data_IF_876516786247
#
_entry.id   IF_876516786247
#
_cell.length_a   1.000
_cell.length_b   1.000
_cell.length_c   1.000
_cell.angle_alpha   90.00
_cell.angle_beta   90.00
_cell.angle_gamma   90.00
#
_symmetry.space_group_name_H-M   'P 1'
#
loop_
_entity.id
_entity.type
_entity.pdbx_description
1 polymer ?
#
# COMPACT_ATOMS: atom_id res chain seq x y z
N UNK A 1 -0.78 -28.90 4.88
CA UNK A 1 -1.30 -27.62 3.89
C UNK A 1 -2.23 -27.84 3.26
N UNK A 2 -3.20 -27.00 3.25
CA UNK A 2 -4.13 -27.00 1.96
C UNK A 2 -3.43 -26.20 0.61
N UNK A 3 -2.48 -26.00 0.56
CA UNK A 3 -1.87 -25.14 -0.45
C UNK A 3 0.09 -25.85 -0.63
N UNK A 4 0.08 -26.59 0.16
CA UNK A 4 1.46 -27.18 -0.11
C UNK A 4 2.39 -25.96 0.76
N UNK A 5 2.13 -25.27 1.20
CA UNK A 5 3.13 -24.03 1.93
C UNK A 5 3.64 -24.66 3.16
N UNK A 6 4.83 -24.01 3.42
CA UNK A 6 5.10 -24.47 4.70
C UNK A 6 4.57 -23.79 6.66
N UNK A 7 4.69 -24.40 7.32
CA UNK A 7 4.23 -23.68 8.61
C UNK A 7 5.02 -22.58 9.04
N UNK A 8 4.16 -21.21 8.99
CA UNK A 8 4.66 -19.92 9.30
C UNK A 8 5.40 -19.93 10.51
N UNK A 9 6.26 -18.87 10.48
CA UNK A 9 6.79 -18.44 11.63
C UNK A 9 6.64 -17.28 11.83
N UNK A 10 6.12 -17.26 12.59
CA UNK A 10 5.28 -15.82 13.39
C UNK A 10 5.66 -15.77 14.67
N UNK A 11 6.47 -14.43 15.16
CA UNK A 11 6.84 -13.93 16.32
C UNK A 11 5.49 -13.03 16.53
N UNK A 12 5.53 -12.34 17.97
CA UNK A 12 4.20 -11.66 18.16
C UNK A 12 5.17 -10.77 19.06
N UNK A 13 4.86 -9.59 18.90
CA UNK A 13 5.63 -8.05 19.51
C UNK A 13 4.34 -7.30 20.31
N UNK A 14 4.39 -6.51 21.60
CA UNK A 14 3.43 -5.87 21.98
C UNK A 14 4.68 -4.61 22.39
N UNK A 15 5.14 -3.88 21.39
CA UNK A 15 6.04 -2.74 22.21
C UNK A 15 5.29 -1.67 22.97
N UNK A 16 3.77 -1.28 22.53
CA UNK A 16 3.09 -0.10 22.76
C UNK A 16 3.76 -0.49 24.90
N UNK A 17 3.99 0.49 25.51
CA UNK A 17 4.11 0.10 27.27
C UNK A 17 3.01 0.32 27.58
N UNK A 18 2.21 -0.24 28.35
CA UNK A 18 1.21 0.10 29.63
C UNK A 18 -0.43 -0.09 28.62
N UNK A 19 -0.45 -0.44 27.60
CA UNK A 19 -1.16 -0.78 26.24
C UNK A 19 -2.06 -2.29 26.88
N UNK A 20 -3.05 -2.07 27.31
CA UNK A 20 -4.44 -2.95 28.04
C UNK A 20 -4.40 -3.57 26.32
N UNK A 21 -4.13 -4.56 25.75
CA UNK A 21 -4.82 -5.60 24.98
C UNK A 21 -5.91 -6.36 25.33
N UNK A 22 -6.87 -5.29 25.61
CA UNK A 22 -8.45 -5.89 25.60
C UNK A 22 -9.14 -6.31 24.71
N UNK A 23 -9.05 -7.92 25.10
CA UNK A 23 -9.23 -8.68 24.04
C UNK A 23 -10.38 -9.09 23.61
N UNK A 24 -11.51 -7.60 23.21
CA UNK A 24 -12.65 -7.68 22.51
C UNK A 24 -11.82 -8.14 21.02
N UNK A 25 -12.20 -8.62 20.48
CA UNK A 25 -11.79 -9.37 19.15
C UNK A 25 -12.58 -8.08 18.20
N UNK A 26 -12.32 -6.82 18.10
CA UNK A 26 -12.79 -5.84 16.65
C UNK A 26 -12.67 -7.08 15.45
N UNK A 27 -14.26 -7.49 14.98
CA UNK A 27 -13.91 -8.63 14.30
C UNK A 27 -13.05 -8.15 13.14
N UNK A 28 -13.19 -6.33 12.99
CA UNK A 28 -12.27 -5.83 11.38
C UNK A 28 -11.12 -6.05 12.03
N UNK A 29 -10.33 -5.82 12.61
CA UNK A 29 -8.60 -5.59 13.06
C UNK A 29 -8.41 -7.11 12.81
N UNK A 30 -9.47 -7.97 13.88
CA UNK A 30 -8.69 -9.27 13.10
C UNK A 30 -8.94 -9.81 12.37
N UNK A 31 -9.95 -9.85 11.16
CA UNK A 31 -9.51 -9.81 10.36
C UNK A 31 -8.54 -9.17 8.75
N UNK A 32 -8.41 -8.05 9.36
CA UNK A 32 -7.09 -7.45 8.72
C UNK A 32 -5.81 -7.69 9.35
N UNK A 33 -5.78 -8.32 10.45
CA UNK A 33 -4.58 -8.76 11.12
C UNK A 33 -4.68 -10.40 10.37
N UNK A 34 -5.37 -11.00 9.69
CA UNK A 34 -5.43 -12.47 9.27
C UNK A 34 -5.16 -12.48 7.70
N UNK A 35 -5.60 -11.48 7.24
CA UNK A 35 -5.14 -11.05 6.05
C UNK A 35 -4.05 -10.88 5.61
N UNK A 36 -3.17 -9.63 6.14
CA UNK A 36 -1.72 -9.33 6.66
C UNK A 36 -0.84 -10.52 6.66
N UNK A 37 -1.29 -11.41 7.89
CA UNK A 37 -0.42 -12.43 8.20
C UNK A 37 -0.50 -13.48 7.02
N UNK A 38 -1.67 -13.68 6.60
CA UNK A 38 -1.28 -14.99 5.78
C UNK A 38 -1.40 -14.64 4.15
N UNK A 39 -1.57 -13.51 3.85
CA UNK A 39 -0.70 -12.73 2.21
C UNK A 39 0.51 -12.63 2.56
N UNK A 40 1.14 -12.01 3.44
CA UNK A 40 2.40 -12.04 3.82
C UNK A 40 3.24 -13.54 3.22
N UNK A 41 2.78 -14.31 4.39
CA UNK A 41 3.34 -15.73 4.34
C UNK A 41 2.89 -16.54 2.67
N UNK A 42 1.56 -16.13 1.84
CA UNK A 42 1.43 -16.60 0.81
C UNK A 42 2.67 -16.22 -0.04
N UNK A 43 3.16 -14.74 0.07
CA UNK A 43 3.93 -14.44 -0.72
C UNK A 43 5.50 -14.62 -0.40
N UNK A 44 5.89 -14.62 0.77
CA UNK A 44 7.35 -15.06 1.06
C UNK A 44 6.92 -16.67 2.02
N UNK A 45 6.69 -17.75 1.40
CA UNK A 45 6.61 -18.49 2.66
C UNK A 45 7.69 -19.00 3.37
N UNK A 46 9.32 -18.39 3.31
CA UNK A 46 9.97 -18.57 4.27
C UNK A 46 10.38 -17.79 4.53
N UNK A 47 10.05 -16.76 4.57
CA UNK A 47 9.95 -15.50 5.60
C UNK A 47 9.15 -15.65 7.19
N UNK A 48 10.23 -15.46 8.13
CA UNK A 48 9.73 -15.18 9.15
C UNK A 48 8.72 -13.96 9.72
N UNK A 49 7.75 -13.68 10.23
CA UNK A 49 6.10 -12.89 10.15
C UNK A 49 7.11 -12.40 11.63
N UNK A 50 7.18 -10.97 11.99
CA UNK A 50 7.16 -10.32 13.34
C UNK A 50 5.73 -9.77 13.15
N UNK A 51 4.99 -10.48 13.89
CA UNK A 51 3.25 -9.42 14.07
C UNK A 51 3.33 -8.60 15.46
N UNK A 52 3.43 -7.10 15.02
CA UNK A 52 3.19 -6.43 15.86
C UNK A 52 1.93 -6.04 15.86
N UNK A 53 1.79 -5.75 17.44
CA UNK A 53 0.23 -5.56 17.83
C UNK A 53 0.13 -4.45 18.84
N UNK A 54 -0.52 -3.73 18.31
CA UNK A 54 -1.27 -2.27 19.02
C UNK A 54 -2.34 -2.05 20.07
N UNK A 55 -2.37 -1.44 20.77
CA UNK A 55 -4.02 -1.78 21.83
C UNK A 55 -4.53 -0.93 21.22
N UNK A 56 -4.27 -0.04 20.02
CA UNK A 56 -5.64 0.56 19.58
C UNK A 56 -5.24 1.11 18.21
N UNK A 57 -5.95 1.89 17.26
CA UNK A 57 -5.54 2.14 15.62
C UNK A 57 -5.12 3.95 15.60
N UNK A 58 -4.42 4.14 16.77
CA UNK A 58 -4.17 5.78 16.48
C UNK A 58 -2.56 5.31 17.00
N UNK A 59 -1.91 5.87 17.66
CA UNK A 59 -0.30 6.34 17.73
C UNK A 59 0.32 5.53 18.20
N UNK A 60 -0.29 4.29 19.12
CA UNK A 60 0.10 2.70 19.33
C UNK A 60 0.52 2.05 18.13
N UNK A 61 0.12 1.98 16.27
CA UNK A 61 0.67 1.48 15.57
C UNK A 61 1.88 2.47 15.11
N UNK A 62 2.00 3.50 15.35
CA UNK A 62 3.24 4.59 14.53
C UNK A 62 4.23 4.12 15.55
N UNK A 63 4.08 3.48 17.05
CA UNK A 63 4.92 3.01 17.70
C UNK A 63 5.10 1.75 17.98
N UNK A 64 4.52 1.28 16.63
CA UNK A 64 5.11 -0.29 16.39
C UNK A 64 5.91 0.09 15.36
N UNK A 65 5.60 0.76 14.27
CA UNK A 65 6.64 1.13 13.36
C UNK A 65 8.19 1.34 13.96
N UNK A 66 8.11 2.34 15.07
CA UNK A 66 8.89 3.26 15.44
C UNK A 66 10.35 1.97 16.02
N UNK A 67 9.08 0.82 17.19
CA UNK A 67 10.15 -0.11 17.53
C UNK A 67 10.47 -1.08 16.51
N UNK A 68 9.77 -1.52 14.92
CA UNK A 68 10.44 -2.58 14.40
C UNK A 68 12.03 -1.53 13.47
N UNK A 69 11.90 -0.06 13.57
CA UNK A 69 12.72 0.27 12.92
C UNK A 69 13.95 0.19 13.88
N UNK A 70 13.33 0.89 15.01
CA UNK A 70 14.40 0.77 16.52
C UNK A 70 15.27 -0.95 16.25
N UNK A 71 14.69 -1.63 16.42
CA UNK A 71 15.04 -3.50 16.43
C UNK A 71 16.24 -3.62 15.45
N UNK A 72 16.19 -2.78 14.04
CA UNK A 72 17.19 -3.24 12.74
C UNK A 72 16.67 -4.78 12.58
N UNK A 73 16.04 -5.35 13.50
CA UNK A 73 15.69 -6.89 12.83
C UNK A 73 14.40 -7.57 11.83
N UNK A 74 13.83 -6.30 10.95
CA UNK A 74 13.14 -6.29 9.95
C UNK A 74 13.61 -6.09 8.67
N UNK A 75 13.52 -6.71 8.03
CA UNK A 75 14.05 -6.47 5.99
C UNK A 75 12.59 -5.36 5.69
N UNK A 76 11.38 -5.69 5.64
CA UNK A 76 10.52 -5.10 5.29
C UNK A 76 9.31 -4.91 6.02
N UNK A 77 8.78 -3.92 6.64
CA UNK A 77 7.55 -3.41 7.13
C UNK A 77 6.49 -3.34 6.10
N UNK A 78 5.44 -3.95 6.20
CA UNK A 78 3.60 -4.01 5.59
C UNK A 78 2.78 -3.68 6.41
N UNK A 79 1.97 -2.60 6.27
CA UNK A 79 0.89 -1.90 6.47
C UNK A 79 -0.04 -1.45 5.71
N UNK A 80 -1.25 -1.94 6.08
CA UNK A 80 -2.80 -1.85 5.33
C UNK A 80 -3.77 -1.24 6.30
N UNK A 81 -3.34 0.07 6.96
CA UNK A 81 -4.17 0.87 7.68
C UNK A 81 -3.57 2.28 6.78
N UNK A 82 -4.10 3.44 7.50
CA UNK A 82 -3.89 5.12 6.58
C UNK A 82 -5.16 5.41 6.68
N UNK A 83 -4.95 6.84 6.82
CA UNK A 83 -5.83 8.14 6.80
C UNK A 83 -5.68 8.74 5.77
N UNK A 84 -6.89 10.03 5.64
CA UNK A 84 -6.62 10.87 4.26
C UNK A 84 -5.95 12.14 4.85
N UNK A 85 -4.48 11.75 3.72
CA UNK A 85 -3.92 13.31 4.16
C UNK A 85 -4.17 14.94 4.27
N UNK A 86 -5.74 14.82 3.58
CA UNK A 86 -6.33 16.06 3.65
C UNK A 86 -7.65 15.80 3.92
N UNK A 87 -8.44 17.12 4.75
CA UNK A 87 -9.94 17.01 4.55
C UNK A 87 -10.61 17.02 5.82
N UNK A 88 -12.38 16.84 6.15
CA UNK A 88 -12.71 16.62 7.07
C UNK A 88 -13.62 15.48 6.32
N UNK A 89 -13.81 14.28 7.19
CA UNK A 89 -14.19 13.02 6.67
C UNK A 89 -15.50 13.61 6.84
N UNK A 90 -16.51 12.68 5.64
CA UNK A 90 -18.01 12.60 5.83
C UNK A 90 -18.51 11.11 6.18
N UNK A 91 -18.08 10.72 7.37
CA UNK A 91 -19.17 9.50 7.87
C UNK A 91 -18.55 7.99 7.53
N UNK A 92 -17.61 7.48 8.81
CA UNK A 92 -16.93 6.39 8.94
C UNK A 92 -15.93 6.05 10.23
N UNK A 93 -15.12 5.41 9.97
CA UNK A 93 -14.45 5.15 11.37
C UNK A 93 -13.45 5.87 12.27
N UNK A 94 -13.09 6.86 11.21
CA UNK A 94 -12.13 7.52 12.15
C UNK A 94 -13.22 8.81 12.24
N UNK A 95 -12.93 10.14 13.03
CA UNK A 95 -13.50 11.15 13.88
C UNK A 95 -13.34 12.07 12.80
N UNK A 96 -13.89 13.33 13.50
CA UNK A 96 -14.03 14.83 12.27
C UNK A 96 -12.48 15.32 12.05
N UNK A 97 -10.88 14.41 12.73
CA UNK A 97 -10.03 14.38 12.24
C UNK A 97 -8.52 14.25 11.67
N UNK A 98 -9.48 13.45 10.80
CA UNK A 98 -8.39 12.18 9.50
C UNK A 98 -7.90 13.48 8.70
N UNK A 99 -6.82 13.75 9.01
CA UNK A 99 -5.89 14.55 8.36
C UNK A 99 -4.74 15.22 8.85
N UNK A 100 -3.75 13.89 8.19
CA UNK A 100 -2.73 13.54 8.53
C UNK A 100 -2.15 15.01 8.65
N UNK A 101 -2.32 16.16 8.10
CA UNK A 101 -0.90 17.19 7.53
C UNK A 101 -1.31 17.99 9.25
N UNK A 102 -2.50 18.17 9.78
CA UNK A 102 -2.90 18.66 10.62
C UNK A 102 -3.23 18.29 12.48
N UNK A 103 -3.39 16.56 12.39
CA UNK A 103 -3.39 15.58 13.53
C UNK A 103 -2.18 15.42 14.09
N UNK A 104 -1.10 15.52 13.65
CA UNK A 104 0.14 15.41 14.30
C UNK A 104 1.01 14.10 13.53
N UNK A 105 -0.09 13.82 13.01
CA UNK A 105 0.30 12.22 11.86
C UNK A 105 1.75 12.23 11.20
N UNK A 106 1.88 12.69 10.47
CA UNK A 106 2.97 13.25 9.70
C UNK A 106 4.79 13.46 10.53
N UNK A 107 4.26 14.42 11.70
CA UNK A 107 5.28 14.85 12.65
C UNK A 107 5.78 13.44 13.44
N UNK A 108 4.46 12.24 13.67
CA UNK A 108 4.93 11.45 14.44
C UNK A 108 5.79 10.00 13.43
N UNK A 109 5.19 9.83 12.65
CA UNK A 109 5.68 8.58 11.49
C UNK A 109 6.40 9.09 10.79
N UNK A 110 6.26 10.43 10.31
CA UNK A 110 7.58 10.40 9.34
C UNK A 110 9.08 10.06 9.76
N UNK A 111 9.22 10.81 10.77
CA UNK A 111 10.97 10.13 11.06
C UNK A 111 11.03 8.90 11.14
N UNK A 112 10.04 7.97 12.03
CA UNK A 112 10.34 6.46 11.56
C UNK A 112 10.43 5.63 10.41
N UNK A 113 9.46 6.36 9.40
CA UNK A 113 9.77 6.00 8.05
C UNK A 113 11.22 6.53 7.15
N UNK A 114 11.18 7.74 7.25
CA UNK A 114 12.57 8.21 6.98
C UNK A 114 13.63 7.61 7.56
N UNK A 115 13.90 6.92 9.10
CA UNK A 115 14.87 6.39 9.67
C UNK A 115 14.95 4.62 8.71
N UNK A 116 13.80 4.23 8.63
CA UNK A 116 13.70 2.60 7.84
C UNK A 116 14.09 2.83 6.50
N UNK A 117 13.89 4.05 5.61
CA UNK A 117 14.61 4.25 4.11
C UNK A 117 16.05 3.87 4.50
N UNK A 118 16.92 4.93 5.28
CA UNK A 118 17.69 4.74 5.77
C UNK A 118 18.62 3.53 6.08
N UNK A 119 18.12 3.01 6.88
CA UNK A 119 18.54 1.40 7.55
C UNK A 119 18.25 0.27 5.69
N UNK A 120 16.99 1.50 5.17
CA UNK A 120 17.06 -0.12 4.29
C UNK A 120 16.21 -1.01 4.24
N UNK A 121 15.46 -0.86 5.33
CA UNK A 121 13.64 -1.26 5.70
C UNK A 121 12.72 -0.73 4.97
N UNK A 122 12.50 -1.56 3.86
CA UNK A 122 10.97 -0.77 3.20
C UNK A 122 10.40 -0.96 3.72
N UNK A 123 9.21 0.04 3.59
CA UNK A 123 8.08 0.15 4.26
C UNK A 123 6.64 -0.13 3.41
N UNK A 124 6.11 -0.84 3.09
CA UNK A 124 4.68 -1.25 1.51
C UNK A 124 4.07 -0.71 2.44
N UNK A 125 3.14 -0.04 2.18
CA UNK A 125 1.75 0.66 2.93
C UNK A 125 0.47 0.57 1.84
N UNK A 126 -0.10 0.13 2.50
CA UNK A 126 -1.67 0.04 1.60
C UNK A 126 -2.25 1.56 0.97
N UNK A 127 -2.12 1.70 -0.58
CA UNK A 127 -2.95 3.26 -0.63
C UNK A 127 -4.56 4.03 -0.23
N UNK A 128 -5.09 2.95 0.14
CA UNK A 128 -6.65 3.49 0.38
C UNK A 128 -7.50 2.70 -0.41
N UNK A 129 -8.80 2.83 0.10
CA UNK A 129 -9.70 2.02 -0.86
C UNK A 129 -11.18 2.41 -0.87
N UNK A 130 -10.74 3.80 -1.09
CA UNK A 130 -11.64 4.96 -1.34
C UNK A 130 -11.92 5.75 -2.68
N UNK A 131 -10.47 5.54 -3.21
CA UNK A 131 -10.46 6.61 -4.59
C UNK A 131 -9.61 7.31 -4.41
N UNK A 132 -9.52 8.52 -5.34
CA UNK A 132 -8.76 9.27 -5.34
C UNK A 132 -9.42 10.41 -4.23
N UNK A 133 -10.37 10.01 -3.77
CA UNK A 133 -11.23 11.27 -2.62
C UNK A 133 -10.81 10.99 -1.34
N UNK A 134 -10.31 9.84 -1.32
CA UNK A 134 -9.41 9.15 0.34
C UNK A 134 -10.63 9.20 1.29
N UNK A 135 -12.31 9.11 0.92
CA UNK A 135 -13.08 9.33 1.79
C UNK A 135 -13.97 11.01 2.28
N UNK A 136 -12.46 11.98 1.62
CA UNK A 136 -12.96 13.02 1.67
C UNK A 136 -13.73 14.06 0.76
N UNK A 137 -14.25 15.39 0.73
CA UNK A 137 -14.45 15.85 -0.60
C UNK A 137 -13.70 16.56 -1.39
N UNK A 138 -12.46 15.88 -1.30
CA UNK A 138 -11.49 16.89 -2.22
C UNK A 138 -10.80 15.64 -2.55
N UNK A 139 -9.68 15.52 -3.98
CA UNK A 139 -8.87 14.47 -3.43
C UNK A 139 -7.61 14.97 -2.74
N UNK A 140 -7.78 13.28 -1.97
CA UNK A 140 -6.45 13.56 -1.31
C UNK A 140 -6.39 11.84 -0.32
N UNK A 141 -4.60 11.06 -1.49
CA UNK A 141 -4.21 10.43 -1.33
C UNK A 141 -4.10 10.14 0.30
N UNK A 142 -4.01 8.47 0.72
CA UNK A 142 -3.71 7.97 2.44
C UNK A 142 -2.41 8.52 2.40
N UNK A 143 -2.43 8.57 3.96
CA UNK A 143 -1.17 8.80 4.82
C UNK A 143 -1.35 7.46 5.28
N UNK A 144 0.03 6.69 5.63
CA UNK A 144 1.23 6.87 4.97
C UNK A 144 2.16 6.40 4.11
N UNK A 145 0.79 5.70 3.34
CA UNK A 145 1.34 6.10 1.92
C UNK A 145 1.47 7.34 0.84
N UNK A 146 1.29 8.10 1.11
CA UNK A 146 2.09 9.57 0.56
C UNK A 146 3.05 10.08 1.17
N UNK A 147 3.78 9.52 1.97
CA UNK A 147 5.04 9.36 2.81
C UNK A 147 6.04 9.75 1.82
N UNK A 148 7.34 10.14 1.13
CA UNK A 148 8.57 10.09 0.38
C UNK A 148 9.57 8.83 0.62
N UNK A 149 9.24 8.39 2.19
CA UNK A 149 10.31 7.11 2.77
C UNK A 149 8.69 5.72 2.55
N UNK A 150 7.83 5.59 2.73
CA UNK A 150 6.93 4.96 2.26
C UNK A 150 6.70 4.27 0.51
N UNK A 151 6.90 2.96 0.20
CA UNK A 151 6.09 2.34 -0.82
C UNK A 151 4.65 2.64 -1.29
N UNK A 152 4.04 3.35 -1.40
CA UNK A 152 2.28 3.13 -1.76
C UNK A 152 2.23 1.98 -2.53
N UNK A 153 1.07 1.40 -1.85
CA UNK A 153 0.89 0.12 -2.76
C UNK A 153 -1.00 0.09 -3.37
N UNK A 154 -0.89 0.06 -4.76
CA UNK A 154 -2.34 0.88 -5.28
C UNK A 154 -3.21 -1.11 -5.62
N UNK A 155 -4.25 -0.79 -6.11
CA UNK A 155 -5.03 -1.77 -6.74
C UNK A 155 -5.11 -1.85 -7.86
N UNK A 156 -5.36 -3.18 -8.18
CA UNK A 156 -6.10 -3.76 -9.69
C UNK A 156 -7.18 -4.22 -9.36
N UNK A 157 -7.91 -4.33 -10.69
CA UNK A 157 -8.46 -5.58 -11.30
C UNK A 157 -8.36 -7.20 -11.88
N UNK A 158 -7.81 -7.47 -11.15
CA UNK A 158 -7.17 -8.76 -11.76
C UNK A 158 -8.18 -9.78 -12.78
N UNK A 159 -8.05 -10.13 -14.41
CA UNK A 159 -8.20 -10.55 -15.06
C UNK A 159 -7.52 -11.52 -15.35
N UNK A 160 -8.64 -13.12 -15.00
CA UNK A 160 -7.26 -14.30 -14.90
C UNK A 160 -9.04 -15.40 -15.99
N UNK A 161 -8.12 -16.40 -16.93
CA UNK A 161 -8.86 -17.61 -17.49
C UNK A 161 -8.11 -18.96 -16.86
N UNK A 162 -9.22 -19.17 -16.33
CA UNK A 162 -8.36 -20.39 -15.55
C UNK A 162 -7.57 -20.00 -14.17
N UNK A 163 -6.33 -20.12 -14.10
CA UNK A 163 -4.78 -20.00 -13.28
C UNK A 163 -4.48 -19.00 -14.14
N UNK A 164 -4.49 -18.47 -15.47
CA UNK A 164 -4.03 -17.89 -16.30
C UNK A 164 -3.77 -16.56 -16.30
N UNK A 165 -3.06 -15.52 -15.93
CA UNK A 165 -3.16 -14.43 -16.14
C UNK A 165 -3.23 -14.03 -17.62
N UNK A 166 -4.32 -12.58 -17.35
CA UNK A 166 -4.83 -12.06 -18.85
C UNK A 166 -4.09 -10.50 -18.81
N UNK A 167 -4.59 -9.89 -17.76
CA UNK A 167 -4.52 -8.48 -17.73
C UNK A 167 -4.88 -7.78 -16.85
N UNK A 168 -4.59 -6.90 -16.15
CA UNK A 168 -5.19 -6.32 -14.86
C UNK A 168 -5.51 -4.29 -15.57
N UNK A 169 -6.46 -3.99 -14.61
CA UNK A 169 -7.34 -2.89 -14.65
C UNK A 169 -7.26 -2.05 -13.75
N UNK A 170 -7.05 -0.41 -13.45
CA UNK A 170 -6.74 0.13 -12.08
C UNK A 170 -8.33 -0.38 -11.79
N UNK A 171 -8.44 -0.72 -10.54
CA UNK A 171 -9.42 -0.86 -9.22
C UNK A 171 -10.20 0.32 -9.27
N UNK A 172 -11.43 0.23 -9.76
CA UNK A 172 -11.97 1.55 -9.77
C UNK A 172 -13.39 1.68 -8.72
N UNK A 173 -13.34 0.52 -7.90
CA UNK A 173 -14.77 0.29 -7.36
C UNK A 173 -16.30 0.26 -7.55
N UNK A 174 -16.83 -0.83 -6.79
CA UNK A 174 -18.07 -0.67 -7.07
C UNK A 174 -19.02 0.54 -6.14
N UNK A 175 -18.45 0.92 -5.28
CA UNK A 175 -19.36 1.67 -4.47
C UNK A 175 -18.67 3.58 -4.41
N UNK A 176 -19.40 4.56 -4.47
CA UNK A 176 -18.77 6.09 -4.51
C UNK A 176 -18.59 6.26 -3.41
N UNK A 177 -18.69 6.09 -2.23
CA UNK A 177 -19.18 5.88 -0.83
C UNK A 177 -17.70 5.28 0.07
N UNK A 178 -16.88 5.77 0.57
CA UNK A 178 -15.56 5.00 1.36
C UNK A 178 -16.09 3.90 2.29
N UNK A 179 -16.15 3.12 1.37
CA UNK A 179 -16.38 1.62 2.63
C UNK A 179 -15.55 0.62 1.76
N UNK A 180 -14.31 0.38 2.29
CA UNK A 180 -13.71 -0.56 1.30
C UNK A 180 -13.73 -1.22 -0.16
N UNK A 181 -14.68 -0.55 -0.93
CA UNK A 181 -15.01 -1.11 -2.21
C UNK A 181 -15.31 0.15 -3.38
N UNK A 182 -14.48 0.95 -2.62
CA UNK A 182 -14.67 2.56 -3.38
C UNK A 182 -13.39 3.17 -4.60
N UNK A 183 -12.25 1.91 -4.73
CA UNK A 183 -11.35 1.26 -5.34
C UNK A 183 -10.34 2.14 -5.14
N UNK A 184 -9.10 1.70 -6.06
CA UNK A 184 -7.76 2.23 -5.34
C UNK A 184 -7.75 3.62 -5.35
N UNK A 185 -6.88 4.02 -3.88
CA UNK A 185 -6.41 4.91 -3.49
C UNK A 185 -5.54 5.35 -4.13
N UNK A 186 -5.09 6.68 -4.09
CA UNK A 186 -4.13 7.47 -4.76
C UNK A 186 -4.11 8.98 -5.19
N UNK A 187 -3.24 9.53 -5.62
CA UNK A 187 -3.29 10.85 -6.43
C UNK A 187 -2.26 11.72 -6.07
N UNK A 188 -2.19 12.59 -5.91
CA UNK A 188 -0.99 13.89 -5.13
C UNK A 188 -1.20 14.18 -4.02
N UNK A 189 -0.09 14.36 -2.95
CA UNK A 189 -0.10 14.99 -1.91
C UNK A 189 0.26 15.95 -2.08
N UNK A 190 0.42 16.53 -0.59
CA UNK A 190 0.48 17.95 -0.25
C UNK A 190 2.38 18.28 -0.04
N UNK A 191 2.70 16.75 0.40
CA UNK A 191 4.19 16.37 0.28
C UNK A 191 5.29 16.94 -0.95
N UNK A 192 6.45 17.07 -0.79
CA UNK A 192 6.97 17.65 -2.14
C UNK A 192 7.28 16.49 -2.50
N UNK A 193 7.48 16.33 -3.52
CA UNK A 193 7.99 15.39 -4.99
C UNK A 193 9.08 14.51 -4.68
N UNK A 194 9.85 13.73 -4.25
CA UNK A 194 10.74 12.87 -4.18
C UNK A 194 11.82 13.20 -5.18
N UNK A 195 13.26 13.63 -5.82
CA UNK A 195 13.73 13.48 -6.70
C UNK A 195 13.80 12.06 -7.47
N UNK A 196 13.77 11.30 -6.81
CA UNK A 196 13.58 9.47 -7.85
C UNK A 196 12.38 9.66 -8.08
N UNK A 197 11.54 10.17 -7.97
CA UNK A 197 10.22 10.16 -8.54
C UNK A 197 9.97 10.95 -10.22
N UNK A 198 10.52 9.99 -10.78
CA UNK A 198 10.59 10.93 -11.98
C UNK A 198 10.41 9.69 -12.98
N UNK A 199 9.31 10.55 -14.15
CA UNK A 199 9.00 9.14 -15.20
C UNK A 199 8.06 9.62 -15.93
N UNK A 200 7.45 8.43 -17.18
CA UNK A 200 6.16 9.19 -17.85
C UNK A 200 4.98 9.48 -17.28
N UNK A 201 4.54 10.59 -17.57
CA UNK A 201 2.98 10.39 -16.81
C UNK A 201 3.39 12.14 -15.47
N UNK A 202 4.62 12.58 -14.84
CA UNK A 202 4.62 13.32 -13.98
C UNK A 202 4.87 14.75 -14.67
N UNK A 203 4.65 14.91 -16.15
CA UNK A 203 5.04 16.05 -16.94
C UNK A 203 3.55 16.72 -17.19
N UNK A 204 2.38 16.65 -16.68
CA UNK A 204 1.20 16.69 -16.70
C UNK A 204 0.10 17.15 -16.09
N UNK A 205 0.23 16.84 -14.74
CA UNK A 205 -0.49 17.48 -14.14
C UNK A 205 0.28 18.85 -12.81
N UNK A 206 -0.57 19.67 -12.72
CA UNK A 206 -0.53 21.22 -12.07
C UNK A 206 0.97 20.73 -10.78
N UNK A 207 0.91 19.98 -10.23
CA UNK A 207 2.49 20.03 -9.40
C UNK A 207 3.27 18.85 -9.61
N UNK A 208 4.05 19.18 -10.99
CA UNK A 208 5.28 18.67 -10.91
C UNK A 208 6.19 18.35 -9.85
N UNK A 209 5.74 18.96 -8.62
CA UNK A 209 6.31 19.16 -7.28
C UNK A 209 5.81 18.53 -6.26
N UNK A 210 4.92 17.92 -6.55
CA UNK A 210 4.09 16.76 -5.09
C UNK A 210 4.49 15.08 -5.23
N UNK A 211 4.21 14.86 -4.44
CA UNK A 211 4.22 13.18 -4.09
C UNK A 211 3.09 12.55 -4.68
N UNK A 212 3.26 11.85 -5.83
CA UNK A 212 2.24 10.62 -6.52
C UNK A 212 2.33 9.38 -5.66
N UNK A 213 1.34 9.18 -5.51
CA UNK A 213 0.88 7.59 -4.72
C UNK A 213 -0.30 6.92 -5.49
N UNK A 214 -0.20 5.55 -5.99
CA UNK A 214 1.07 4.83 -5.02
C UNK A 214 1.95 4.26 -6.34
N UNK A 215 3.05 4.10 -5.78
CA UNK A 215 4.56 3.66 -6.31
C UNK A 215 4.11 2.09 -7.34
N UNK A 216 3.62 1.59 -6.72
CA UNK A 216 3.24 -0.02 -7.42
C UNK A 216 1.72 -0.82 -7.08
N UNK A 217 1.40 -1.32 -7.58
CA UNK A 217 0.32 -1.94 -7.82
C UNK A 217 0.10 -3.83 -7.34
N UNK A 218 -1.31 -4.05 -7.20
CA UNK A 218 -1.57 -5.54 -7.07
C UNK A 218 -2.39 -5.66 -6.84
N UNK A 219 -3.30 -6.75 -7.13
CA UNK A 219 -4.52 -7.46 -6.81
C UNK A 219 -5.14 -6.52 -5.65
N UNK A 220 -6.76 -6.32 -5.65
CA UNK A 220 -7.20 -5.70 -4.86
C UNK A 220 -9.00 -5.50 -5.22
N UNK A 221 -9.27 -5.18 -6.34
CA UNK A 221 -10.60 -5.36 -6.50
C UNK A 221 -11.02 -7.08 -7.23
N UNK A 222 -10.32 -8.09 -6.88
CA UNK A 222 -10.76 -9.32 -7.30
C UNK A 222 -10.56 -9.73 -5.61
N UNK A 223 -11.75 -10.48 -5.18
CA UNK A 223 -11.52 -11.26 -4.09
C UNK A 223 -10.66 -12.77 -3.83
N UNK A 224 -9.87 -11.86 -2.45
CA UNK A 224 -8.91 -13.62 -2.76
C UNK A 224 -9.49 -14.07 -1.68
N UNK A 225 -9.19 -15.51 -1.78
CA UNK A 225 -9.03 -16.23 -0.50
C UNK A 225 -8.35 -16.19 0.36
N UNK A 226 -9.33 -16.64 1.65
CA UNK A 226 -8.03 -16.51 2.83
C UNK A 226 -9.23 -17.62 4.09
N UNK A 227 -8.67 -17.75 5.09
CA UNK A 227 -9.08 -18.04 6.51
C UNK A 227 -9.23 -17.47 7.33
N UNK A 228 -10.70 -17.37 8.08
CA UNK A 228 -10.93 -16.49 9.29
C UNK A 228 -12.09 -17.09 9.96
N UNK A 229 -11.77 -16.89 11.31
CA UNK A 229 -12.34 -17.89 12.53
C UNK A 229 -13.31 -19.36 11.88
N UNK A 230 -11.98 -20.16 11.22
CA UNK A 230 -12.78 -21.23 11.30
C UNK A 230 -13.40 -21.67 10.34
N UNK A 231 -13.31 -20.19 8.96
CA UNK A 231 -14.36 -20.64 7.80
C UNK A 231 -13.46 -20.35 6.79
N UNK A 232 -13.74 -20.47 5.41
CA UNK A 232 -13.42 -19.87 4.46
C UNK A 232 -14.15 -18.14 4.22
N UNK A 233 -13.05 -17.18 4.03
CA UNK A 233 -13.47 -15.81 3.64
C UNK A 233 -13.01 -15.46 2.50
N UNK A 234 -13.34 -14.46 2.22
CA UNK A 234 -13.01 -13.61 1.01
C UNK A 234 -12.40 -12.31 1.06
N UNK A 235 -11.43 -11.52 0.84
CA UNK A 235 -10.95 -10.16 1.19
C UNK A 235 -10.32 -9.43 -0.15
N UNK A 236 -11.15 -8.03 -0.43
CA UNK A 236 -10.59 -7.37 -1.07
C UNK A 236 -9.90 -5.98 -0.41
N UNK A 237 -9.17 -5.11 -1.66
CA UNK A 237 -8.23 -3.90 -0.97
C UNK A 237 -7.23 -3.92 -0.92
N UNK A 238 -6.30 -2.57 -0.85
CA UNK A 238 -4.80 -2.49 -1.26
C UNK A 238 -4.36 -3.04 0.30
N UNK A 239 -5.06 -3.27 1.43
CA UNK A 239 -4.52 -3.62 2.28
C UNK A 239 -3.77 -5.66 1.86
N UNK A 240 -4.51 -5.84 0.91
CA UNK A 240 -3.97 -7.05 0.68
C UNK A 240 -2.95 -7.00 -0.75
N UNK A 241 -2.57 -6.02 -1.65
CA UNK A 241 -1.54 -5.93 -2.18
C UNK A 241 -0.84 -5.34 -1.45
N UNK A 242 -0.30 -4.50 -0.23
CA UNK A 242 0.58 -4.24 0.60
C UNK A 242 1.35 -5.73 0.95
N UNK A 243 0.48 -6.42 1.43
CA UNK A 243 1.54 -7.91 2.35
C UNK A 243 2.10 -8.33 1.41
N UNK A 244 1.53 -8.52 0.18
CA UNK A 244 1.99 -9.53 -1.06
C UNK A 244 3.33 -8.56 -1.34
N UNK A 245 3.46 -7.56 -2.02
CA UNK A 245 4.63 -6.50 -2.38
C UNK A 245 5.78 -7.06 -1.08
N UNK A 246 5.69 -6.71 0.11
CA UNK A 246 6.44 -7.12 1.34
C UNK A 246 7.25 -8.19 1.39
N UNK A 247 6.14 -9.50 0.92
CA UNK A 247 6.93 -10.51 0.77
C UNK A 247 7.70 -10.72 -0.27
N UNK A 248 7.16 -10.11 -1.40
CA UNK A 248 7.99 -9.85 -2.45
C UNK A 248 9.33 -9.34 -2.57
N UNK A 249 9.52 -8.49 -1.48
CA UNK A 249 10.68 -7.56 -1.19
C UNK A 249 11.47 -8.40 0.00
N UNK A 250 10.70 -9.25 0.63
CA UNK A 250 11.61 -10.17 1.73
C UNK A 250 12.40 -11.49 0.21
N UNK A 251 11.46 -12.18 -0.61
CA UNK A 251 11.95 -12.64 -1.61
C UNK A 251 13.17 -12.36 -2.20
N UNK A 252 13.08 -10.99 -2.78
CA UNK A 252 14.60 -9.91 -3.26
C UNK A 252 15.56 -9.75 -2.07
N UNK A 253 15.27 -9.52 -1.48
CA UNK A 253 16.35 -9.68 0.11
C UNK A 253 16.94 -11.05 0.36
N UNK A 254 16.31 -12.04 0.19
CA UNK A 254 16.88 -13.61 0.48
C UNK A 254 17.54 -13.70 -0.58
N UNK A 255 17.28 -13.16 -2.00
CA UNK A 255 17.24 -13.44 -3.56
C UNK A 255 19.30 -13.19 -3.49
N UNK A 256 19.35 -11.86 -2.63
CA UNK A 256 20.25 -11.27 -2.72
C UNK A 256 21.60 -12.04 -1.26
N UNK A 257 20.89 -12.41 -0.81
CA UNK A 257 21.89 -12.88 0.25
C UNK A 257 21.69 -12.10 1.38
N UNK A 258 20.84 -10.77 1.23
CA UNK A 258 20.92 -10.11 2.35
C UNK A 258 19.99 -10.05 3.48
N UNK A 259 20.04 -9.56 4.64
CA UNK A 259 18.62 -9.36 5.75
C UNK A 259 17.52 -8.26 4.85
N UNK A 260 18.49 -7.74 4.33
CA UNK A 260 17.38 -6.23 3.87
C UNK A 260 17.57 -5.73 2.70
N UNK A 261 16.52 -5.77 2.04
CA UNK A 261 16.13 -5.33 0.46
C UNK A 261 16.97 -3.92 -0.05
N UNK A 262 17.25 -3.20 0.96
CA UNK A 262 17.33 -1.32 0.69
C UNK A 262 16.19 -0.80 0.29
N UNK A 263 16.66 0.40 0.29
CA UNK A 263 15.56 0.99 0.24
C UNK A 263 14.91 0.91 -1.63
N UNK A 264 13.87 0.44 -1.96
CA UNK A 264 13.38 0.19 -3.37
C UNK A 264 12.83 1.52 -4.17
N UNK A 265 12.23 2.27 -3.35
CA UNK A 265 11.54 3.36 -4.13
C UNK A 265 12.06 3.89 -5.33
N UNK A 266 13.35 4.96 -5.05
CA UNK A 266 14.42 4.96 -6.40
C UNK A 266 14.52 4.11 -7.12
N UNK A 267 14.84 2.57 -6.82
CA UNK A 267 15.07 1.91 -7.95
C UNK A 267 14.14 1.38 -8.47
N UNK A 268 12.53 1.40 -7.90
CA UNK A 268 11.67 0.82 -8.95
C UNK A 268 11.06 2.31 -10.28
N UNK A 269 11.47 3.67 -9.84
CA UNK A 269 11.66 3.93 -10.68
C UNK A 269 12.61 4.33 -11.54
N UNK A 270 13.77 3.87 -11.34
CA UNK A 270 14.93 3.57 -12.17
C UNK A 270 14.46 2.61 -13.45
N UNK A 271 13.74 1.68 -12.78
CA UNK A 271 13.08 0.25 -13.66
C UNK A 271 12.41 1.39 -14.62
N UNK A 272 11.47 1.62 -14.01
CA UNK A 272 10.10 2.22 -14.56
C UNK A 272 10.69 3.56 -16.24
N UNK A 273 12.08 3.77 -15.76
CA UNK A 273 12.93 5.12 -16.57
C UNK A 273 13.25 3.99 -17.49
N UNK A 274 13.42 2.73 -17.67
CA UNK A 274 14.84 1.75 -18.39
C UNK A 274 13.88 1.24 -19.21
N UNK A 275 14.17 0.22 -19.79
CA UNK A 275 14.17 -0.78 -21.18
C UNK A 275 13.46 -2.30 -20.27
N UNK A 276 13.89 -1.93 -19.31
CA UNK A 276 13.35 -3.51 -18.30
C UNK A 276 12.15 -2.95 -18.05
N UNK A 277 11.50 -2.23 -18.17
CA UNK A 277 9.96 -2.21 -17.52
C UNK A 277 8.85 -3.12 -17.87
N UNK A 278 9.19 -3.12 -19.35
CA UNK A 278 7.78 -4.38 -20.02
C UNK A 278 8.30 -5.78 -19.31
N UNK A 279 9.23 -5.95 -18.77
CA UNK A 279 9.57 -6.96 -18.21
C UNK A 279 9.55 -7.65 -16.78
N UNK A 280 9.70 -6.61 -16.01
CA UNK A 280 9.64 -6.06 -14.41
C UNK A 280 7.94 -5.89 -14.30
N UNK A 281 7.55 -5.23 -15.16
CA UNK A 281 6.15 -5.05 -14.41
C UNK A 281 5.01 -5.03 -16.05
N UNK A 282 3.44 -5.52 -15.18
CA UNK A 282 2.57 -5.14 -16.27
C UNK A 282 1.74 -3.66 -15.75
N UNK A 283 2.13 -3.25 -17.48
CA UNK A 283 1.27 -1.56 -17.56
C UNK A 283 -0.02 -1.63 -17.38
N UNK A 284 -0.63 -0.74 -16.42
CA UNK A 284 -2.52 -0.66 -16.02
C UNK A 284 -2.71 0.36 -16.97
N UNK A 285 -3.65 0.09 -18.17
CA UNK A 285 -3.95 1.20 -19.11
C UNK A 285 -5.32 1.54 -19.07
N UNK A 286 -6.23 0.89 -18.42
CA UNK A 286 -7.50 1.31 -18.24
C UNK A 286 -7.71 1.10 -16.54
N UNK A 287 -8.97 1.65 -16.48
CA UNK A 287 -9.39 1.83 -15.33
C UNK A 287 -9.80 3.51 -14.77
N UNK A 288 -10.22 3.81 -12.95
CA UNK A 288 -10.55 4.74 -12.75
C UNK A 288 -10.86 4.78 -11.58
N UNK A 289 -10.10 5.69 -10.86
CA UNK A 289 -10.15 6.27 -9.57
C UNK A 289 -10.96 7.47 -8.80
N UNK A 290 -11.04 8.17 -9.66
CA UNK A 290 -11.00 9.52 -9.53
C UNK A 290 -10.11 10.23 -10.76
N UNK A 291 -9.03 9.84 -11.04
CA UNK A 291 -8.36 9.94 -12.03
C UNK A 291 -8.51 8.74 -12.77
N UNK A 292 -7.96 8.86 -14.46
CA UNK A 292 -8.42 7.75 -15.33
C UNK A 292 -7.48 7.28 -15.56
N UNK A 293 -7.24 5.94 -15.87
CA UNK A 293 -6.17 5.48 -16.44
C UNK A 293 -5.86 5.45 -18.03
N UNK A 294 -4.69 5.75 -18.62
CA UNK A 294 -4.52 6.01 -20.22
C UNK A 294 -3.19 5.44 -20.47
N UNK A 295 -3.35 5.11 -22.00
CA UNK A 295 -2.96 4.57 -23.05
C UNK A 295 -0.85 5.48 -23.37
N UNK A 296 -0.52 4.62 -23.96
CA UNK A 296 0.45 5.09 -23.73
C UNK A 296 1.42 5.78 -25.72
N UNK A 297 0.17 6.92 -25.87
CA UNK A 297 -0.09 6.81 -27.52
C UNK A 297 -0.93 7.79 -28.30
N UNK A 298 -1.85 8.22 -28.03
CA UNK A 298 -2.78 9.55 -28.60
C UNK A 298 -2.65 10.83 -28.66
N UNK A 299 -1.97 11.37 -30.00
CA UNK A 299 -2.12 12.62 -29.58
C UNK A 299 -3.63 12.87 -30.38
N UNK A 300 -3.89 13.66 -29.47
CA UNK A 300 -5.32 14.39 -29.78
C UNK A 300 -5.40 15.70 -28.88
N UNK A 301 -5.58 16.98 -29.68
CA UNK A 301 -6.11 18.42 -28.77
C UNK A 301 -7.36 17.83 -27.08
N UNK A 302 -7.54 17.68 -26.55
CA UNK A 302 -8.21 17.49 -25.81
C UNK A 302 -8.20 15.72 -24.73
N UNK A 303 -6.75 14.84 -25.33
CA UNK A 303 -6.73 13.77 -24.61
C UNK A 303 -5.87 13.55 -23.87
N UNK A 304 -5.76 13.43 -22.33
CA UNK A 304 -4.57 13.01 -21.29
C UNK A 304 -3.38 12.42 -22.25
N UNK A 305 -2.05 12.42 -21.56
CA UNK A 305 -0.70 11.46 -22.38
C UNK A 305 -0.67 10.39 -21.58
N UNK A 306 -0.04 9.18 -22.16
CA UNK A 306 0.37 7.85 -21.38
C UNK A 306 0.25 8.31 -19.37
N UNK A 307 -0.21 6.81 -19.51
CA UNK A 307 -0.58 6.76 -18.01
C UNK A 307 -1.69 8.19 -17.42
N UNK A 308 -3.09 7.67 -17.39
CA UNK A 308 -4.00 8.37 -16.71
C UNK A 308 -3.52 7.13 -15.62
N UNK A 309 -3.92 7.23 -14.38
CA UNK A 309 -3.09 6.62 -13.52
C UNK A 309 -4.47 6.32 -12.35
N UNK A 310 -4.70 5.13 -12.55
CA UNK A 310 -5.05 4.48 -11.06
C UNK A 310 -3.85 5.11 -10.53
N UNK A 311 -3.56 6.45 -9.94
CA UNK A 311 -2.58 6.06 -9.16
C UNK A 311 -1.24 6.03 -9.07
N UNK A 312 -0.20 7.19 -9.74
CA UNK A 312 1.05 7.38 -9.39
C UNK A 312 2.10 5.97 -10.63
N UNK A 313 3.15 5.66 -10.83
CA UNK A 313 3.25 4.65 -11.99
C UNK A 313 3.26 3.42 -11.85
N UNK A 314 2.08 2.57 -11.12
CA UNK A 314 2.23 1.70 -10.94
C UNK A 314 1.97 0.83 -12.35
N UNK A 315 3.59 -0.06 -11.83
CA UNK A 315 3.52 -1.57 -12.29
C UNK A 315 3.10 -2.62 -11.76
#
# INVERSE_FOLDING_TARGET
SCFSLPSPTITFSYPVPGGNMNSSTSSGWGLETALDTQWSHASAPGAAIDLVLSPNSGYGLYYGVDYLVAQDQVGVISLSWGESELGIYNGGPCSFQCNATTDGSLALLGPPLAAAAAEGIDVFVASGDCGANGGTAIYSPWFPASDPFAIGVGGTQLNVTGDQYRSENGWSGTQTTCNNQGGSGGGFSVLPRPPWQVGPGFSRFPSQTTRGVPDVSLVAGTALGMFFQGNDAYVEGTSDAAPQWAGYAALLASAKGASHPGFLAPRLYSVLNSSGYPVAFHPILSGWNGYTADTVGTRSPGSAPRTSRSSSPTS
#
